data_IF_776176916380
#
_entry.id   IF_776176916380
#
_cell.length_a   1.000
_cell.length_b   1.000
_cell.length_c   1.000
_cell.angle_alpha   90.00
_cell.angle_beta   90.00
_cell.angle_gamma   90.00
#
_symmetry.space_group_name_H-M   'P 1'
#
loop_
_entity.id
_entity.type
_entity.pdbx_description
1 polymer ?
#
# COMPACT_ATOMS: atom_id res chain seq x y z
N UNK A 1 32.58 5.74 -20.31
CA UNK A 1 31.49 6.23 -20.82
C UNK A 1 30.36 4.85 -20.73
N UNK A 2 29.45 5.51 -19.88
CA UNK A 2 28.41 4.85 -20.04
C UNK A 2 27.53 4.57 -20.58
N UNK A 3 27.07 3.23 -21.04
CA UNK A 3 26.41 2.44 -22.32
C UNK A 3 25.18 2.97 -22.34
N UNK A 4 24.33 3.29 -23.30
CA UNK A 4 22.82 4.24 -23.17
C UNK A 4 22.15 2.75 -22.22
N UNK A 5 21.36 2.95 -21.31
CA UNK A 5 20.84 1.63 -20.41
C UNK A 5 19.35 1.43 -22.07
N UNK A 6 19.35 0.08 -22.21
CA UNK A 6 18.88 -0.42 -22.76
C UNK A 6 17.38 -0.77 -23.02
N UNK A 7 16.83 -0.76 -21.70
CA UNK A 7 15.92 -1.06 -20.58
C UNK A 7 14.75 0.01 -20.18
N UNK A 8 13.56 0.02 -20.12
CA UNK A 8 12.77 1.14 -19.23
C UNK A 8 13.04 0.75 -17.85
N UNK A 9 13.60 1.60 -16.92
CA UNK A 9 14.08 1.59 -15.72
C UNK A 9 12.51 1.85 -14.38
N UNK A 10 11.77 2.57 -15.12
CA UNK A 10 10.53 2.57 -14.24
C UNK A 10 9.53 0.78 -14.59
N UNK A 11 9.70 0.37 -15.65
CA UNK A 11 8.89 -0.62 -15.79
C UNK A 11 9.62 -1.77 -14.65
N UNK A 12 10.85 -2.12 -14.72
CA UNK A 12 11.76 -2.73 -14.18
C UNK A 12 11.55 -2.77 -12.22
N UNK A 13 11.65 -1.27 -11.87
CA UNK A 13 11.35 -1.15 -10.53
C UNK A 13 9.94 -1.55 -10.36
N UNK A 14 8.68 -1.56 -11.32
CA UNK A 14 7.05 -1.79 -11.14
C UNK A 14 7.27 -3.35 -11.11
N UNK A 15 8.04 -3.96 -11.39
CA UNK A 15 7.73 -5.53 -11.66
C UNK A 15 8.42 -6.13 -10.34
N UNK A 16 9.95 -5.65 -10.15
CA UNK A 16 10.13 -5.46 -9.17
C UNK A 16 9.56 -5.32 -7.71
N UNK A 17 8.78 -4.40 -7.75
CA UNK A 17 7.26 -3.95 -6.52
C UNK A 17 6.68 -4.92 -6.19
N UNK A 18 5.84 -5.32 -7.49
CA UNK A 18 4.90 -6.65 -7.79
C UNK A 18 5.72 -7.56 -7.29
N UNK A 19 7.07 -8.29 -7.45
CA UNK A 19 7.63 -9.16 -6.73
C UNK A 19 8.02 -9.22 -5.73
N UNK A 20 8.65 -8.03 -4.76
CA UNK A 20 8.73 -7.72 -3.40
C UNK A 20 7.27 -7.97 -2.41
N UNK A 21 6.21 -7.18 -3.17
CA UNK A 21 4.34 -7.45 -2.85
C UNK A 21 4.05 -8.86 -2.54
N UNK A 22 4.77 -9.26 -3.38
CA UNK A 22 4.14 -10.89 -3.25
C UNK A 22 4.83 -11.69 -2.68
N UNK A 23 5.81 -11.55 -2.40
CA UNK A 23 6.35 -12.36 -1.49
C UNK A 23 7.48 -12.26 -0.30
N UNK A 24 7.39 -10.67 -0.45
CA UNK A 24 8.53 -10.58 0.70
C UNK A 24 9.74 -10.09 0.28
N UNK A 25 10.71 -9.15 0.87
CA UNK A 25 11.90 -8.74 0.87
C UNK A 25 12.58 -9.72 0.84
N UNK A 26 12.36 -10.46 2.29
CA UNK A 26 13.57 -11.59 2.35
C UNK A 26 13.62 -13.22 1.13
N UNK A 27 12.24 -13.44 1.50
CA UNK A 27 12.04 -14.57 0.35
C UNK A 27 12.33 -14.23 -1.20
N UNK A 28 12.46 -13.03 -1.43
CA UNK A 28 12.59 -12.47 -3.11
C UNK A 28 14.07 -12.62 -3.46
N UNK A 29 14.68 -13.98 -4.25
CA UNK A 29 15.87 -13.87 -4.99
C UNK A 29 16.00 -12.73 -5.89
N UNK A 30 17.47 -12.83 -6.31
CA UNK A 30 18.37 -11.99 -7.33
C UNK A 30 17.39 -12.55 -8.87
N UNK A 31 17.24 -14.30 -8.73
CA UNK A 31 16.93 -14.46 -9.39
C UNK A 31 15.59 -14.26 -10.08
N UNK A 32 14.71 -14.29 -8.88
CA UNK A 32 13.37 -13.79 -8.81
C UNK A 32 12.94 -12.27 -9.70
N UNK A 33 14.11 -11.22 -9.48
CA UNK A 33 13.47 -10.11 -9.38
C UNK A 33 14.26 -10.19 -11.20
N UNK A 34 15.74 -10.72 -11.08
CA UNK A 34 15.90 -11.14 -12.87
C UNK A 34 14.67 -11.42 -14.07
N UNK A 35 14.35 -12.43 -13.54
CA UNK A 35 13.37 -13.62 -14.26
C UNK A 35 12.07 -12.12 -14.47
N UNK A 36 11.72 -11.05 -13.03
CA UNK A 36 10.48 -10.63 -12.90
C UNK A 36 10.95 -9.26 -13.77
N UNK A 37 11.85 -8.96 -14.14
CA UNK A 37 12.49 -7.93 -15.03
C UNK A 37 12.67 -7.81 -15.83
N UNK A 38 12.92 -9.00 -16.85
CA UNK A 38 13.48 -9.41 -18.15
C UNK A 38 14.99 -8.68 -17.99
N UNK A 39 15.47 -8.65 -16.70
CA UNK A 39 17.23 -8.05 -17.02
C UNK A 39 17.99 -9.18 -16.81
N UNK A 40 18.70 -9.26 -17.28
CA UNK A 40 20.47 -10.23 -16.52
C UNK A 40 20.92 -10.02 -15.11
N UNK A 41 21.56 -10.45 -14.63
CA UNK A 41 21.93 -10.32 -13.09
C UNK A 41 22.97 -9.19 -12.89
N UNK A 42 23.84 -8.78 -14.17
CA UNK A 42 24.65 -8.20 -14.25
C UNK A 42 24.00 -6.63 -14.46
N UNK A 43 23.02 -6.81 -15.09
CA UNK A 43 22.23 -5.60 -15.55
C UNK A 43 21.38 -5.09 -14.34
N UNK A 44 20.90 -5.94 -13.66
CA UNK A 44 20.16 -5.28 -12.38
C UNK A 44 21.40 -4.49 -11.49
N UNK A 45 22.68 -4.95 -11.29
CA UNK A 45 23.14 -4.54 -10.20
C UNK A 45 24.01 -3.05 -10.45
N UNK A 46 23.98 -3.32 -12.11
CA UNK A 46 24.45 -2.23 -12.53
C UNK A 46 23.57 -1.16 -12.46
N UNK A 47 22.72 -0.97 -12.86
CA UNK A 47 21.13 -0.13 -13.26
C UNK A 47 20.58 0.46 -11.48
N UNK A 48 20.73 -0.96 -10.35
CA UNK A 48 20.17 -0.63 -9.25
C UNK A 48 20.97 -0.67 -8.09
N UNK A 49 22.42 -0.82 -7.81
CA UNK A 49 23.12 -0.99 -6.98
C UNK A 49 23.31 -2.09 -6.61
N UNK A 50 21.92 -2.42 -5.48
CA UNK A 50 21.87 -3.81 -4.85
C UNK A 50 20.29 -4.02 -4.92
N UNK A 51 19.86 -5.57 -4.20
CA UNK A 51 18.60 -5.63 -3.95
C UNK A 51 17.62 -4.78 -3.03
N UNK A 52 18.64 -4.33 -2.16
CA UNK A 52 18.08 -3.32 -1.32
C UNK A 52 17.68 -1.70 -1.94
N UNK A 53 18.71 -1.57 -2.49
CA UNK A 53 18.31 -0.11 -3.27
C UNK A 53 16.88 -0.27 -4.29
N UNK A 54 17.14 -1.42 -4.80
CA UNK A 54 15.67 -1.90 -5.43
C UNK A 54 14.88 -1.86 -4.89
N UNK A 55 14.77 -2.34 -3.47
CA UNK A 55 13.58 -2.23 -2.98
C UNK A 55 13.27 -1.08 -2.28
N UNK A 56 14.40 -0.27 -2.35
CA UNK A 56 13.71 0.93 -2.10
C UNK A 56 12.63 1.93 -2.93
N UNK A 57 13.55 1.45 -4.04
CA UNK A 57 12.73 2.22 -5.49
C UNK A 57 11.19 1.63 -5.17
N UNK A 58 11.50 0.48 -5.14
CA UNK A 58 9.98 -0.77 -5.05
C UNK A 58 9.23 -0.24 -3.88
N UNK A 59 9.80 0.09 -3.10
CA UNK A 59 8.62 0.98 -1.97
C UNK A 59 8.05 2.35 -2.06
N UNK A 60 9.20 3.27 -2.29
CA UNK A 60 8.41 4.21 -2.81
C UNK A 60 7.56 4.22 -4.47
N UNK A 61 7.74 3.64 -4.91
CA UNK A 61 6.82 3.51 -6.41
C UNK A 61 5.09 2.78 -5.90
N UNK A 62 5.28 2.04 -5.05
CA UNK A 62 4.27 0.91 -3.88
C UNK A 62 3.27 2.37 -3.04
N UNK A 63 3.89 2.98 -2.40
CA UNK A 63 3.31 4.62 -1.72
C UNK A 63 2.88 5.02 -2.42
N UNK A 64 3.73 5.66 -3.86
CA UNK A 64 2.74 6.51 -4.97
C UNK A 64 1.82 5.89 -5.29
N UNK A 65 1.71 4.33 -5.52
CA UNK A 65 0.35 3.97 -6.30
C UNK A 65 -0.61 3.91 -5.39
N UNK A 66 -0.48 3.28 -4.20
CA UNK A 66 -1.94 3.13 -3.31
C UNK A 66 -2.13 4.72 -2.54
N UNK A 67 -0.94 5.90 -2.60
CA UNK A 67 -1.43 7.43 -2.26
C UNK A 67 -2.45 7.77 -3.17
N UNK A 68 -2.09 7.76 -4.55
CA UNK A 68 -2.81 8.29 -5.83
C UNK A 68 -4.33 7.08 -5.65
N UNK A 69 -3.99 6.06 -5.73
CA UNK A 69 -5.72 5.08 -5.41
C UNK A 69 -6.58 5.84 -3.97
N UNK A 70 -5.85 6.35 -3.07
CA UNK A 70 -6.30 6.85 -2.01
C UNK A 70 -7.29 8.13 -2.54
N UNK A 71 -6.46 8.76 -2.94
CA UNK A 71 -6.64 10.18 -3.47
C UNK A 71 -7.89 10.05 -4.96
N UNK A 72 -8.05 9.29 -5.53
CA UNK A 72 -8.69 9.14 -6.47
C UNK A 72 -10.57 8.79 -5.17
N UNK A 73 -10.62 7.61 -4.60
CA UNK A 73 -11.39 7.18 -3.58
C UNK A 73 -12.12 8.63 -3.54
N UNK A 74 -11.40 9.49 -2.66
CA UNK A 74 -11.85 10.44 -1.62
C UNK A 74 -11.95 11.70 -2.57
N UNK A 75 -11.97 11.59 -3.71
CA UNK A 75 -11.84 12.89 -4.92
C UNK A 75 -13.40 12.34 -5.46
N UNK A 76 -14.05 11.34 -5.15
CA UNK A 76 -14.98 11.09 -5.48
C UNK A 76 -16.44 11.67 -5.38
N UNK A 77 -17.51 12.56 -5.77
CA UNK A 77 -18.38 12.74 -5.46
C UNK A 77 -19.86 12.15 -5.03
N UNK A 78 -19.54 11.37 -3.89
CA UNK A 78 -20.05 10.85 -2.98
C UNK A 78 -20.10 10.80 -1.49
N UNK A 79 -20.77 10.53 -0.81
CA UNK A 79 -20.76 10.50 0.36
C UNK A 79 -19.65 9.65 1.33
N UNK A 80 -18.92 10.55 2.56
CA UNK A 80 -17.51 9.99 2.88
C UNK A 80 -18.07 8.48 3.20
N UNK A 81 -18.58 7.53 3.55
CA UNK A 81 -19.04 6.56 4.15
C UNK A 81 -19.03 5.36 2.78
N UNK A 82 -19.14 5.99 1.59
CA UNK A 82 -19.49 5.05 0.66
C UNK A 82 -17.98 5.47 0.29
N UNK A 83 -17.32 6.29 -0.09
CA UNK A 83 -15.58 6.34 -0.02
C UNK A 83 -15.02 5.72 0.40
N UNK A 84 -15.08 5.43 1.73
CA UNK A 84 -14.70 4.92 2.93
C UNK A 84 -14.79 3.13 2.32
N UNK A 85 -16.23 2.73 2.17
CA UNK A 85 -16.30 1.69 1.78
C UNK A 85 -15.78 1.12 0.54
N UNK A 86 -15.60 2.02 -0.39
CA UNK A 86 -14.45 1.82 -1.53
C UNK A 86 -13.59 1.26 -1.21
N UNK A 87 -13.00 2.31 -0.45
CA UNK A 87 -11.17 1.70 -0.04
C UNK A 87 -11.16 0.72 0.60
N UNK A 88 -12.12 -0.22 2.07
CA UNK A 88 -11.95 -0.87 2.09
C UNK A 88 -11.84 -2.14 1.55
N UNK A 89 -13.20 -2.04 0.73
CA UNK A 89 -13.54 -3.22 -0.62
C UNK A 89 -11.90 -3.71 -1.29
N UNK A 90 -11.88 -2.60 -1.74
CA UNK A 90 -10.43 -2.20 -2.47
C UNK A 90 -9.31 -3.48 -1.67
N UNK A 91 -9.18 -4.14 -0.14
CA UNK A 91 -8.47 -4.86 -0.08
C UNK A 91 -9.26 -6.21 0.33
N UNK A 92 -10.53 -6.18 0.33
CA UNK A 92 -11.38 -7.36 0.12
C UNK A 92 -11.52 -7.87 -1.68
N UNK A 93 -11.49 -6.89 -2.53
CA UNK A 93 -11.42 -7.51 -3.92
C UNK A 93 -10.27 -6.81 -4.46
N UNK A 94 -9.08 -6.62 -4.46
CA UNK A 94 -8.13 -6.24 -5.07
C UNK A 94 -7.79 -5.96 -6.64
N UNK A 95 -7.43 -4.91 -7.21
CA UNK A 95 -7.28 -4.90 -8.65
C UNK A 95 -6.86 -5.80 -9.32
N UNK A 96 -7.17 -5.98 -11.06
CA UNK A 96 -6.76 -6.83 -11.75
C UNK A 96 -5.19 -6.87 -11.78
N UNK A 97 -4.37 -7.48 -11.12
CA UNK A 97 -3.19 -7.62 -11.33
C UNK A 97 -2.12 -7.29 -10.23
N UNK A 98 -2.99 -6.69 -9.09
CA UNK A 98 -2.49 -6.80 -8.20
C UNK A 98 -2.46 -7.71 -7.32
N UNK A 99 -1.27 -8.31 -6.46
CA UNK A 99 -0.78 -9.30 -5.49
C UNK A 99 -1.60 -8.78 -4.53
N UNK A 100 -2.00 -10.43 -3.45
CA UNK A 100 -2.94 -10.29 -2.87
C UNK A 100 -1.43 -9.69 -1.17
N UNK A 101 -2.62 -9.05 -0.18
CA UNK A 101 -2.05 -8.62 0.63
C UNK A 101 -1.53 -6.56 1.18
N UNK A 102 -0.56 -6.77 1.11
CA UNK A 102 0.09 -5.17 1.33
C UNK A 102 1.72 -4.68 1.50
N UNK A 103 2.47 -4.60 0.63
CA UNK A 103 3.91 -4.36 0.53
C UNK A 103 3.93 -3.95 1.94
N UNK A 104 3.96 -2.83 2.13
CA UNK A 104 4.16 -2.26 3.75
C UNK A 104 4.04 -3.10 5.16
N UNK A 105 2.91 -4.00 4.74
CA UNK A 105 2.80 -4.79 6.65
C UNK A 105 3.89 -6.14 6.26
N UNK A 106 4.38 -6.75 4.65
CA UNK A 106 5.52 -7.65 4.66
C UNK A 106 6.95 -6.81 5.11
N UNK A 107 7.12 -5.58 4.80
CA UNK A 107 8.27 -4.90 5.29
C UNK A 107 8.20 -4.37 6.82
N UNK A 108 7.25 -4.26 7.49
CA UNK A 108 7.10 -3.76 8.84
C UNK A 108 7.98 -5.35 9.35
N UNK A 109 7.26 -6.24 9.53
CA UNK A 109 7.34 -7.48 9.64
C UNK A 109 8.98 -8.02 9.66
N UNK A 110 9.36 -7.77 8.40
CA UNK A 110 10.87 -8.30 7.99
C UNK A 110 11.83 -7.26 8.50
N UNK A 111 11.66 -5.90 7.95
CA UNK A 111 12.61 -5.15 8.58
C UNK A 111 12.71 -3.86 9.00
N UNK A 112 11.27 -3.67 10.46
CA UNK A 112 11.87 -2.44 11.29
C UNK A 112 12.37 -2.02 11.68
N UNK A 113 13.50 -3.62 12.42
CA UNK A 113 14.63 -3.72 13.37
C UNK A 113 15.87 -3.39 12.96
N UNK A 114 15.81 -3.63 11.05
CA UNK A 114 17.38 -3.47 10.98
C UNK A 114 17.47 -2.15 10.23
N UNK A 115 16.39 -1.71 9.20
CA UNK A 115 16.92 -0.71 8.47
C UNK A 115 16.09 0.23 8.90
N UNK A 116 16.31 1.12 9.75
CA UNK A 116 16.09 2.78 10.23
C UNK A 116 15.31 3.29 9.18
N UNK A 117 16.16 4.08 7.70
CA UNK A 117 15.50 4.35 6.73
C UNK A 117 14.07 4.34 6.39
N UNK A 118 13.75 3.05 6.19
CA UNK A 118 12.96 1.78 5.78
C UNK A 118 11.73 2.15 6.85
N UNK A 119 12.19 2.24 7.98
CA UNK A 119 10.87 2.75 8.65
C UNK A 119 10.82 4.03 8.93
N UNK A 120 11.39 4.89 8.51
CA UNK A 120 11.52 6.11 8.70
C UNK A 120 10.26 6.78 7.54
N UNK A 121 10.73 6.21 6.31
CA UNK A 121 9.64 6.17 5.32
C UNK A 121 8.26 5.76 5.28
N UNK A 122 7.84 4.16 5.76
CA UNK A 122 7.41 3.53 6.56
C UNK A 122 6.38 4.27 7.14
N UNK A 123 6.62 5.26 8.32
CA UNK A 123 5.83 5.98 9.15
C UNK A 123 5.80 7.19 8.55
N UNK A 124 6.51 7.73 7.61
CA UNK A 124 5.69 9.52 7.25
C UNK A 124 4.39 8.80 5.88
N UNK A 125 4.97 7.35 5.34
CA UNK A 125 3.82 7.12 4.50
C UNK A 125 2.25 6.95 4.93
N UNK A 126 2.13 6.39 6.32
CA UNK A 126 1.46 6.62 7.19
C UNK A 126 0.79 7.63 7.84
N UNK A 127 1.51 8.10 8.15
CA UNK A 127 1.19 9.84 8.65
C UNK A 127 0.40 10.28 7.17
N UNK A 128 0.71 10.19 6.16
CA UNK A 128 0.28 11.29 4.86
C UNK A 128 -1.09 10.68 4.60
N UNK A 129 -0.97 9.14 4.78
CA UNK A 129 -2.27 8.68 4.81
C UNK A 129 -3.19 8.78 5.39
N UNK A 130 -3.40 8.90 6.77
CA UNK A 130 -3.72 9.05 7.87
C UNK A 130 -4.24 10.77 7.87
N UNK A 131 -3.44 11.72 7.48
CA UNK A 131 -4.06 12.96 7.14
C UNK A 131 -4.95 13.36 5.90
N UNK A 132 -4.43 12.45 4.80
CA UNK A 132 -5.58 12.46 3.91
C UNK A 132 -7.29 12.15 3.68
N UNK A 133 -7.15 11.01 4.97
CA UNK A 133 -8.26 10.47 5.60
C UNK A 133 -8.63 11.50 6.66
N UNK A 134 -7.77 12.14 7.43
CA UNK A 134 -8.51 12.61 8.31
C UNK A 134 -9.39 14.33 7.72
N UNK A 135 -8.54 14.73 6.97
CA UNK A 135 -8.94 15.95 6.09
C UNK A 135 -10.21 15.66 5.14
N UNK A 136 -10.46 14.29 4.91
CA UNK A 136 -11.70 14.16 4.62
C UNK A 136 -13.32 13.74 5.00
N UNK A 137 -12.31 13.17 6.56
CA UNK A 137 -13.47 13.30 7.50
C UNK A 137 -13.77 14.37 7.70
N UNK A 138 -13.02 14.98 8.00
CA UNK A 138 -13.36 16.86 8.76
C UNK A 138 -14.01 17.43 7.70
N UNK A 139 -13.92 17.35 6.58
CA UNK A 139 -14.71 17.90 5.88
C UNK A 139 -16.34 17.10 5.74
N UNK A 140 -16.20 15.75 5.89
CA UNK A 140 -17.95 14.98 6.09
C UNK A 140 -18.01 15.62 7.07
N UNK A 141 -17.46 15.99 8.20
CA UNK A 141 -18.49 16.47 9.77
C UNK A 141 -18.73 17.41 9.32
N UNK A 142 -18.18 18.51 8.70
CA UNK A 142 -18.93 20.34 8.42
C UNK A 142 -19.75 19.92 7.52
N UNK A 143 -20.41 19.12 6.58
CA UNK A 143 -21.32 18.50 6.04
C UNK A 143 -22.68 17.60 6.50
N UNK A 144 -22.33 17.52 7.80
CA UNK A 144 -23.43 16.58 8.52
C UNK A 144 -23.26 14.87 8.30
N UNK A 145 -22.55 14.59 7.42
CA UNK A 145 -22.50 13.11 7.01
C UNK A 145 -22.01 12.23 8.62
N UNK A 146 -21.24 13.11 9.04
CA UNK A 146 -20.23 12.40 10.47
C UNK A 146 -20.71 13.35 12.04
N UNK A 147 -20.85 12.58 12.42
CA UNK A 147 -20.79 13.24 14.12
C UNK A 147 -19.85 14.27 14.29
N UNK A 148 -20.18 15.01 14.61
CA UNK A 148 -19.14 16.16 14.74
C UNK A 148 -18.50 16.21 16.07
N UNK A 149 -19.12 15.01 17.00
CA UNK A 149 -18.53 15.09 18.24
C UNK A 149 -17.33 14.01 18.47
N UNK A 150 -17.09 13.21 17.20
CA UNK A 150 -15.97 12.28 17.06
C UNK A 150 -14.77 13.14 16.82
N UNK A 151 -13.12 12.63 16.69
CA UNK A 151 -12.12 12.99 16.11
C UNK A 151 -11.67 12.56 15.12
N UNK A 152 -11.99 13.21 14.29
CA UNK A 152 -11.45 12.85 12.98
C UNK A 152 -10.14 11.94 12.72
N UNK A 153 -9.26 12.65 13.37
CA UNK A 153 -7.90 11.65 13.11
C UNK A 153 -7.73 10.66 13.83
N UNK A 154 -8.62 10.24 15.13
CA UNK A 154 -8.98 8.33 15.35
C UNK A 154 -9.76 7.91 14.54
N UNK A 155 -10.51 8.46 13.84
CA UNK A 155 -11.65 7.40 12.44
C UNK A 155 -10.71 7.21 11.52
N UNK A 156 -9.48 8.44 10.99
CA UNK A 156 -9.09 8.13 9.83
C UNK A 156 -7.84 6.71 10.36
N UNK A 157 -7.35 6.96 11.70
CA UNK A 157 -6.37 5.86 12.17
C UNK A 157 -7.52 4.39 12.16
N UNK A 158 -8.39 4.90 12.72
CA UNK A 158 -9.48 3.35 12.89
C UNK A 158 -9.68 2.75 11.28
N UNK A 159 -9.95 3.66 10.28
CA UNK A 159 -9.95 3.10 8.78
C UNK A 159 -8.64 2.72 8.40
N UNK A 160 -7.62 3.11 8.67
CA UNK A 160 -6.19 2.60 8.03
C UNK A 160 -6.19 1.21 8.94
N UNK A 161 -6.28 0.63 10.32
CA UNK A 161 -6.41 -0.44 11.04
C UNK A 161 -7.18 -1.24 10.29
N UNK A 162 -8.54 -1.28 10.45
CA UNK A 162 -9.57 -2.20 9.17
C UNK A 162 -8.91 -2.11 8.00
N UNK A 163 -8.19 -1.49 7.10
CA UNK A 163 -8.01 -1.78 6.26
C UNK A 163 -6.97 -2.44 6.41
N UNK A 164 -5.87 -2.43 6.78
CA UNK A 164 -4.78 -3.14 7.06
C UNK A 164 -4.96 -5.18 7.97
N UNK A 165 -6.16 -4.65 8.63
CA UNK A 165 -6.78 -5.93 9.06
C UNK A 165 -7.56 -7.04 8.08
N UNK A 166 -8.08 -6.21 7.04
CA UNK A 166 -8.85 -7.04 6.20
C UNK A 166 -8.09 -7.30 5.13
N UNK A 167 -6.25 -7.07 5.20
CA UNK A 167 -5.48 -7.44 3.91
C UNK A 167 -4.53 -8.54 4.89
N UNK A 168 -4.68 -8.91 6.02
CA UNK A 168 -4.49 -9.76 6.87
C UNK A 168 -5.05 -10.89 6.58
N UNK A 169 -6.39 -10.46 7.02
CA UNK A 169 -6.97 -11.35 7.27
C UNK A 169 -7.60 -12.14 5.74
N UNK A 170 -7.24 -11.58 4.96
CA UNK A 170 -7.29 -12.29 3.19
C UNK A 170 -5.87 -12.97 2.99
N UNK A 171 -4.83 -12.71 3.61
CA UNK A 171 -3.44 -13.58 3.45
C UNK A 171 -3.86 -14.64 4.81
N UNK A 172 -4.32 -14.79 5.47
CA UNK A 172 -5.31 -15.54 6.42
C UNK A 172 -5.92 -17.14 5.98
N UNK A 173 -6.72 -16.35 5.04
CA UNK A 173 -7.50 -17.72 3.94
C UNK A 173 -8.64 -17.37 4.77
N UNK A 174 -9.04 -16.38 5.29
CA UNK A 174 -10.82 -15.54 5.73
C UNK A 174 -11.23 -15.68 4.01
N UNK A 175 -13.03 -15.82 4.43
CA UNK A 175 -13.45 -16.10 3.13
C UNK A 175 -14.02 -14.78 2.86
N UNK A 176 -14.50 -14.48 1.54
CA UNK A 176 -15.01 -12.90 1.14
C UNK A 176 -16.21 -12.91 2.11
N UNK A 177 -16.69 -13.65 2.77
CA UNK A 177 -18.13 -13.20 3.78
C UNK A 177 -17.46 -12.26 5.10
N UNK A 178 -16.50 -13.10 5.59
CA UNK A 178 -15.78 -12.61 6.77
C UNK A 178 -15.03 -11.21 6.37
N UNK A 179 -14.62 -10.80 4.99
CA UNK A 179 -13.89 -9.78 4.65
C UNK A 179 -14.99 -8.64 4.59
N UNK A 180 -15.87 -8.97 4.53
CA UNK A 180 -17.25 -8.04 4.27
C UNK A 180 -17.72 -7.55 5.35
N UNK A 181 -17.93 -8.39 6.38
CA UNK A 181 -18.52 -8.55 7.58
C UNK A 181 -17.27 -7.24 7.88
N UNK A 182 -16.08 -7.32 7.87
CA UNK A 182 -15.35 -6.38 8.35
C UNK A 182 -15.31 -5.05 8.12
N UNK A 183 -15.74 -5.09 6.68
CA UNK A 183 -16.01 -3.58 6.09
C UNK A 183 -17.32 -3.16 6.65
N UNK A 184 -18.36 -4.20 7.24
CA UNK A 184 -19.74 -3.63 7.50
C UNK A 184 -19.18 -3.00 8.85
N UNK A 185 -18.58 -3.62 9.41
CA UNK A 185 -18.76 -3.02 11.39
C UNK A 185 -17.79 -1.91 11.04
N UNK A 186 -16.81 -1.70 10.44
CA UNK A 186 -15.68 -0.40 10.24
C UNK A 186 -16.91 0.51 9.76
N UNK A 187 -17.82 0.49 9.33
CA UNK A 187 -18.66 1.42 8.69
C UNK A 187 -19.44 2.05 9.76
N UNK A 188 -19.91 0.95 10.37
CA UNK A 188 -20.76 1.32 11.52
C UNK A 188 -20.26 1.83 12.44
N UNK A 189 -19.12 2.07 12.87
CA UNK A 189 -18.26 2.92 13.67
C UNK A 189 -17.80 4.31 13.15
N UNK A 190 -18.17 4.17 12.04
CA UNK A 190 -18.13 5.64 11.51
C UNK A 190 -19.44 6.49 11.69
#
# INVERSE_FOLDING_TARGET
MARPRTFDEDRAVEAAMRTFWSTGYEATSTEDLCRATGLGRSSVYNAFGSKHELFEKALLRYFAYVNAGLAEILAEPAPIRDRIRALLRRAVDPLPGDPIGCLVINTIVELDRHDEEITRRIRRHRDERVAMLATAIETAMRAGEIDPAKDARTLAEFVMAALTGIHIATRAGADRATREGIVATALDAL
#
